data_IF_149283625290
#
_entry.id   IF_149283625290
#
_cell.length_a   1.000
_cell.length_b   1.000
_cell.length_c   1.000
_cell.angle_alpha   90.00
_cell.angle_beta   90.00
_cell.angle_gamma   90.00
#
_symmetry.space_group_name_H-M   'P 1'
#
loop_
_entity.id
_entity.type
_entity.pdbx_description
1 polymer ?
#
# COMPACT_ATOMS: atom_id res chain seq x y z
N UNK A 1 14.92 16.25 -13.40
CA UNK A 1 14.38 15.49 -12.64
C UNK A 1 14.32 16.11 -11.48
N UNK A 2 12.84 16.12 -11.15
CA UNK A 2 12.16 17.13 -9.86
C UNK A 2 12.13 16.78 -8.65
N UNK A 3 12.33 17.00 -7.68
CA UNK A 3 12.10 16.92 -6.43
C UNK A 3 10.94 17.59 -5.84
N UNK A 4 9.78 16.58 -5.11
CA UNK A 4 8.61 16.60 -4.97
C UNK A 4 8.44 17.79 -3.81
N UNK A 5 9.32 18.34 -3.66
CA UNK A 5 9.37 19.93 -2.81
C UNK A 5 9.71 20.78 -3.87
N UNK A 6 9.30 20.72 -5.35
CA UNK A 6 9.80 21.23 -6.18
C UNK A 6 8.34 21.53 -6.65
N UNK A 7 7.22 20.75 -6.89
CA UNK A 7 5.90 21.23 -7.22
C UNK A 7 4.68 20.75 -5.99
N UNK A 8 3.83 21.71 -6.57
CA UNK A 8 2.35 21.84 -5.63
C UNK A 8 1.90 21.00 -5.89
N UNK A 9 1.63 20.31 -6.96
CA UNK A 9 0.68 19.15 -7.26
C UNK A 9 0.99 18.80 -8.87
N UNK A 10 0.46 17.00 -8.94
CA UNK A 10 1.11 16.35 -10.16
C UNK A 10 -0.50 16.34 -10.33
N UNK A 11 -0.73 16.33 -11.82
CA UNK A 11 -1.70 15.76 -12.73
C UNK A 11 -1.83 14.10 -12.55
N UNK A 12 -1.06 13.40 -12.69
CA UNK A 12 -1.18 11.78 -12.48
C UNK A 12 0.00 11.64 -11.57
N UNK A 13 -0.19 10.44 -11.27
CA UNK A 13 0.56 9.64 -10.63
C UNK A 13 0.98 8.13 -11.73
N UNK A 14 1.58 7.06 -11.84
CA UNK A 14 1.30 6.08 -12.67
C UNK A 14 2.67 4.77 -12.23
N UNK A 15 1.59 4.00 -11.75
CA UNK A 15 2.83 2.88 -10.54
C UNK A 15 1.54 1.92 -10.68
N UNK A 16 2.42 0.73 -10.28
CA UNK A 16 1.70 -0.46 -10.06
C UNK A 16 1.25 -0.73 -8.77
N UNK A 17 0.70 -1.93 -8.27
CA UNK A 17 0.19 -2.71 -7.33
C UNK A 17 0.69 -4.03 -6.91
N UNK A 18 0.81 -4.36 -5.85
CA UNK A 18 0.72 -5.53 -5.01
C UNK A 18 -0.84 -6.81 -5.29
N UNK A 19 -2.14 -6.39 -4.82
CA UNK A 19 -3.04 -6.35 -5.23
C UNK A 19 -4.19 -5.07 -5.63
N UNK A 20 -5.03 -5.17 -6.06
CA UNK A 20 -6.03 -3.96 -6.56
C UNK A 20 -7.37 -5.06 -6.32
N UNK A 21 -8.52 -4.17 -5.25
CA UNK A 21 -9.78 -4.77 -5.54
C UNK A 21 -10.97 -3.94 -6.27
N UNK A 22 -12.33 -4.65 -6.38
CA UNK A 22 -13.04 -4.23 -7.12
C UNK A 22 -13.77 -2.71 -6.69
N UNK A 23 -13.20 -2.04 -5.89
CA UNK A 23 -13.48 -0.70 -5.24
C UNK A 23 -12.19 -0.08 -5.28
N UNK A 24 -11.08 -0.21 -6.25
CA UNK A 24 -9.46 0.45 -6.58
C UNK A 24 -8.74 0.55 -5.42
N UNK A 25 -9.21 -0.23 -4.65
CA UNK A 25 -8.40 -0.11 -2.96
C UNK A 25 -7.49 -0.68 -3.55
N UNK A 26 -5.78 -0.38 -2.78
CA UNK A 26 -4.93 -1.44 -3.03
C UNK A 26 -3.88 -2.08 -2.03
N UNK A 27 -3.14 -2.92 -1.91
CA UNK A 27 -2.03 -3.29 -1.51
C UNK A 27 -0.90 -2.49 -2.33
N UNK A 28 0.08 -2.10 -1.77
CA UNK A 28 1.55 -1.48 -2.54
C UNK A 28 2.71 -1.92 -1.15
N UNK A 29 3.82 -1.63 -1.65
CA UNK A 29 4.98 -2.01 -0.69
C UNK A 29 5.63 -3.00 -0.84
N UNK A 30 5.40 -4.08 -1.46
CA UNK A 30 6.15 -5.24 -1.76
C UNK A 30 7.76 -4.53 -1.88
N UNK A 31 8.09 -3.82 -2.92
CA UNK A 31 9.21 -3.25 -3.13
C UNK A 31 9.93 -2.47 -2.27
N UNK A 32 9.38 -2.41 -0.93
CA UNK A 32 9.53 -1.53 0.61
C UNK A 32 9.95 0.05 -0.01
N UNK A 33 9.34 0.49 -1.05
CA UNK A 33 9.23 1.90 -1.39
C UNK A 33 7.85 2.57 -0.95
N UNK A 34 6.91 1.88 -0.08
CA UNK A 34 5.90 2.22 0.36
C UNK A 34 5.53 3.79 1.14
N UNK A 35 6.13 4.44 1.53
CA UNK A 35 6.45 5.64 2.41
C UNK A 35 5.94 6.47 0.96
N UNK A 36 7.42 6.90 0.16
CA UNK A 36 7.16 7.87 -1.25
C UNK A 36 6.41 7.08 -2.16
N UNK A 37 6.06 6.18 -2.18
CA UNK A 37 5.17 6.11 -2.98
C UNK A 37 3.22 6.66 -3.24
N UNK A 38 3.19 6.57 -1.32
CA UNK A 38 2.25 7.11 -0.84
C UNK A 38 2.08 8.56 -0.32
N UNK A 39 3.16 9.14 -0.74
CA UNK A 39 3.43 10.79 -0.58
C UNK A 39 2.99 11.01 -2.30
N UNK A 40 3.72 10.20 -2.94
CA UNK A 40 3.81 11.06 -4.43
C UNK A 40 2.35 11.16 -5.07
N UNK A 41 1.54 9.56 -4.37
CA UNK A 41 0.33 9.06 -4.59
C UNK A 41 -0.76 10.71 -3.98
N UNK A 42 -0.52 10.97 -2.82
CA UNK A 42 -1.45 11.99 -2.35
C UNK A 42 -1.31 12.99 -2.77
N UNK A 43 -0.41 13.48 -3.50
CA UNK A 43 -0.15 14.91 -4.37
C UNK A 43 -0.29 14.87 -5.66
N UNK A 44 -1.05 13.80 -5.99
CA UNK A 44 -1.33 13.90 -7.87
C UNK A 44 -3.10 13.56 -7.79
N UNK A 45 -3.35 14.48 -8.73
CA UNK A 45 -4.41 14.32 -8.77
C UNK A 45 -5.37 13.04 -9.26
N UNK A 46 -4.94 12.57 -10.15
CA UNK A 46 -4.88 10.96 -10.99
C UNK A 46 -4.25 9.93 -10.63
N UNK A 47 -4.31 8.63 -9.73
CA UNK A 47 -3.49 7.53 -9.74
C UNK A 47 -4.03 6.78 -10.56
N UNK A 48 -3.24 5.94 -11.65
CA UNK A 48 -3.45 5.30 -12.83
C UNK A 48 -2.54 4.04 -12.74
N UNK A 49 -3.10 2.95 -11.85
CA UNK A 49 -2.22 2.05 -11.42
C UNK A 49 -2.54 1.27 -13.07
N UNK A 50 -1.14 0.88 -13.02
CA UNK A 50 -0.94 -0.73 -13.74
C UNK A 50 -0.57 -1.92 -13.31
N UNK A 51 -1.30 -3.04 -13.96
CA UNK A 51 -0.87 -3.81 -13.45
C UNK A 51 -1.21 -5.35 -14.53
N UNK A 52 -0.58 -6.51 -14.36
CA UNK A 52 -1.02 -7.52 -14.97
C UNK A 52 -2.40 -8.14 -14.22
N UNK A 53 -3.01 -9.34 -15.29
CA UNK A 53 -4.67 -9.69 -14.29
C UNK A 53 -4.27 -10.43 -12.99
N UNK A 54 -3.31 -10.71 -12.63
CA UNK A 54 -3.02 -11.19 -11.91
C UNK A 54 -3.15 -10.88 -10.29
N UNK A 55 -2.94 -9.41 -10.67
CA UNK A 55 -2.85 -8.90 -9.12
C UNK A 55 -4.83 -8.01 -9.05
N UNK A 56 -5.31 -8.71 -9.74
CA UNK A 56 -7.18 -8.43 -9.28
C UNK A 56 -7.62 -9.25 -8.66
N UNK A 57 -8.37 -8.98 -7.21
CA UNK A 57 -8.80 -9.94 -6.09
C UNK A 57 -9.65 -9.11 -6.03
N UNK A 58 -10.57 -10.08 -5.47
CA UNK A 58 -12.32 -9.73 -4.69
C UNK A 58 -11.44 -9.20 -3.08
N UNK A 59 -10.83 -9.91 -2.47
CA UNK A 59 -10.19 -9.64 -1.17
C UNK A 59 -9.21 -9.10 -1.21
N UNK A 60 -8.38 -8.10 -0.39
CA UNK A 60 -7.23 -7.51 -0.14
C UNK A 60 -6.69 -8.57 0.94
N UNK A 61 -5.55 -8.74 0.99
CA UNK A 61 -5.13 -9.74 2.14
C UNK A 61 -4.20 -10.90 1.82
N UNK A 62 -4.15 -11.51 0.23
CA UNK A 62 -3.46 -12.72 -0.07
C UNK A 62 -1.92 -12.33 0.14
N UNK A 63 -1.59 -11.01 -0.54
CA UNK A 63 -0.38 -10.73 -0.55
C UNK A 63 0.05 -9.85 1.03
N UNK A 64 0.41 -10.40 1.71
CA UNK A 64 1.06 -9.91 3.04
C UNK A 64 1.16 -8.38 2.89
N UNK A 65 0.31 -7.56 3.76
CA UNK A 65 0.63 -6.63 4.18
C UNK A 65 1.79 -5.52 4.60
N UNK A 66 2.35 -4.64 3.81
CA UNK A 66 3.40 -4.31 4.44
C UNK A 66 3.23 -3.38 5.20
N UNK A 67 3.87 -2.78 6.09
CA UNK A 67 3.67 -1.58 7.59
C UNK A 67 5.13 -1.47 7.85
N UNK A 68 5.48 -0.51 7.16
CA UNK A 68 6.68 0.65 7.81
C UNK A 68 6.83 0.81 9.02
N UNK A 69 7.86 0.72 9.99
CA UNK A 69 7.74 1.02 11.54
C UNK A 69 9.02 1.37 11.91
N UNK A 70 8.78 2.44 12.74
CA UNK A 70 10.31 3.10 13.34
C UNK A 70 11.15 1.72 14.24
N UNK A 71 12.05 1.39 14.35
CA UNK A 71 13.06 0.17 14.92
C UNK A 71 12.66 -0.21 16.36
N UNK A 72 12.53 1.13 16.66
CA UNK A 72 12.24 1.03 18.72
C UNK A 72 10.81 0.70 18.57
N UNK A 73 10.03 0.98 17.63
CA UNK A 73 8.74 0.27 17.83
C UNK A 73 7.92 -1.15 17.52
N UNK A 74 9.08 -1.88 16.40
CA UNK A 74 8.42 -3.05 15.92
C UNK A 74 7.72 -3.86 16.37
N UNK A 75 7.90 -4.58 17.93
CA UNK A 75 7.67 -5.41 19.05
C UNK A 75 5.94 -4.99 19.74
N UNK A 76 6.21 -3.91 19.50
CA UNK A 76 5.17 -2.67 19.99
C UNK A 76 4.18 -2.87 19.05
N UNK A 77 4.43 -2.29 17.76
CA UNK A 77 3.39 -2.41 16.82
C UNK A 77 2.96 -4.20 16.30
N UNK A 78 3.74 -5.00 16.24
CA UNK A 78 3.66 -6.44 16.02
C UNK A 78 2.07 -6.76 17.04
N UNK A 79 2.22 -6.56 18.12
CA UNK A 79 1.35 -7.28 18.98
C UNK A 79 -0.22 -6.23 18.87
N UNK A 80 -0.09 -5.12 18.28
CA UNK A 80 -1.44 -4.07 17.81
C UNK A 80 -1.71 -5.09 16.78
N UNK A 81 -0.98 -5.34 15.65
CA UNK A 81 -1.24 -6.04 14.92
C UNK A 81 -1.64 -7.36 14.72
N UNK A 82 -1.45 -8.37 15.87
CA UNK A 82 -1.98 -9.64 16.07
C UNK A 82 -3.56 -9.11 16.56
N UNK A 83 -3.65 -8.19 17.41
CA UNK A 83 -4.65 -7.62 18.01
C UNK A 83 -6.12 -7.73 16.90
N UNK A 84 -5.40 -6.82 15.71
CA UNK A 84 -6.21 -6.58 14.71
C UNK A 84 -6.52 -7.73 13.66
N UNK A 85 -5.93 -9.34 14.21
CA UNK A 85 -6.63 -10.34 13.16
C UNK A 85 -4.94 -10.58 12.18
N UNK A 86 -4.20 -10.25 12.40
CA UNK A 86 -2.78 -10.28 11.44
C UNK A 86 -1.69 -11.20 11.98
N UNK A 87 -1.09 -11.87 11.01
CA UNK A 87 0.31 -12.31 11.50
C UNK A 87 1.21 -11.52 10.84
N UNK A 88 1.69 -10.67 11.76
CA UNK A 88 2.97 -9.63 11.49
C UNK A 88 4.46 -10.49 11.29
N UNK A 89 5.33 -10.35 10.78
CA UNK A 89 6.44 -11.09 10.14
C UNK A 89 7.54 -10.09 9.84
N UNK A 90 8.40 -9.81 10.52
CA UNK A 90 9.66 -8.60 10.07
C UNK A 90 10.44 -8.85 8.91
N UNK A 91 10.54 -8.34 7.84
CA UNK A 91 11.38 -8.34 6.78
C UNK A 91 12.77 -8.45 6.72
N UNK A 92 13.52 -9.52 7.33
CA UNK A 92 14.93 -9.55 7.95
C UNK A 92 15.33 -8.76 6.64
N UNK A 93 17.08 -8.31 6.75
CA UNK A 93 17.90 -7.15 6.02
C UNK A 93 17.03 -6.29 5.09
N UNK A 94 16.16 -5.81 5.24
CA UNK A 94 15.41 -4.80 4.68
C UNK A 94 15.40 -4.00 5.87
N UNK A 95 15.95 -2.51 5.15
CA UNK A 95 15.45 -1.27 5.40
C UNK A 95 15.15 0.01 4.70
N UNK A 96 14.45 0.51 4.71
CA UNK A 96 13.64 1.48 4.08
C UNK A 96 14.82 2.52 3.78
N UNK A 97 14.37 3.54 2.82
CA UNK A 97 15.13 4.47 2.23
C UNK A 97 14.85 6.05 3.60
N UNK A 98 13.72 5.22 4.50
CA UNK A 98 13.95 6.46 5.70
C UNK A 98 14.51 5.92 6.73
N UNK A 99 15.33 4.76 6.99
CA UNK A 99 15.95 3.34 8.18
C UNK A 99 14.88 3.06 8.51
N UNK A 100 13.81 2.73 8.79
CA UNK A 100 12.86 2.05 9.08
C UNK A 100 12.78 0.69 8.81
N UNK A 101 12.38 -0.10 9.70
CA UNK A 101 11.57 -1.73 9.26
C UNK A 101 10.06 -1.96 8.77
N UNK A 102 10.35 -3.13 7.79
CA UNK A 102 8.86 -3.40 7.69
C UNK A 102 8.31 -4.66 8.18
N UNK A 103 7.29 -4.64 8.78
CA UNK A 103 6.33 -5.88 9.23
C UNK A 103 5.38 -6.18 8.07
N UNK A 104 5.79 -7.50 7.85
CA UNK A 104 4.58 -8.10 6.47
C UNK A 104 3.49 -8.80 7.15
N UNK A 105 2.34 -8.34 7.12
CA UNK A 105 1.01 -8.46 7.96
C UNK A 105 0.50 -10.26 6.86
N UNK A 106 0.57 -10.96 7.62
CA UNK A 106 -0.06 -12.18 6.77
C UNK A 106 -1.45 -12.48 7.48
N UNK A 107 -1.80 -13.07 6.55
CA UNK A 107 -3.79 -13.94 7.19
C UNK A 107 -4.78 -12.78 7.19
N UNK A 108 -4.65 -11.53 6.79
CA UNK A 108 -5.65 -10.74 6.83
C UNK A 108 -6.75 -11.20 5.81
N UNK A 109 -7.75 -10.80 5.97
CA UNK A 109 -9.17 -10.91 4.79
C UNK A 109 -9.68 -9.29 5.15
N UNK A 110 -8.85 -8.52 4.57
CA UNK A 110 -9.50 -6.89 4.77
C UNK A 110 -11.18 -7.06 3.77
N UNK A 111 -12.08 -6.94 4.82
CA UNK A 111 -13.10 -6.61 4.15
C UNK A 111 -13.38 -5.23 4.43
N UNK A 112 -13.06 -4.36 4.99
CA UNK A 112 -13.09 -2.73 4.88
C UNK A 112 -11.66 -2.23 4.96
N UNK A 113 -10.74 -1.87 3.70
CA UNK A 113 -9.66 -1.51 3.50
C UNK A 113 -9.89 -0.35 4.35
N UNK A 114 -10.45 0.80 4.45
CA UNK A 114 -10.46 2.12 4.53
C UNK A 114 -10.19 1.82 6.19
N UNK A 115 -11.00 1.46 7.00
CA UNK A 115 -11.39 0.96 8.21
C UNK A 115 -10.33 0.53 8.75
N UNK A 116 -9.13 -0.69 7.86
CA UNK A 116 -7.81 -1.15 8.79
C UNK A 116 -7.23 -0.33 7.79
N UNK A 117 -6.82 0.47 7.15
CA UNK A 117 -5.83 1.34 6.83
C UNK A 117 -5.62 2.67 7.94
N UNK A 118 -6.74 3.49 8.42
CA UNK A 118 -6.96 4.20 9.33
C UNK A 118 -6.81 3.39 11.20
N UNK A 119 -7.10 2.17 11.27
CA UNK A 119 -6.93 2.00 12.23
C UNK A 119 -4.86 1.69 12.65
N UNK A 120 -4.29 1.03 11.27
CA UNK A 120 -2.74 1.04 11.27
C UNK A 120 -2.15 1.98 11.81
N UNK A 121 -2.80 3.04 10.88
CA UNK A 121 -2.22 4.78 10.66
C UNK A 121 -2.20 4.86 12.27
N UNK A 122 -3.07 4.78 13.21
CA UNK A 122 -3.61 5.50 14.41
C UNK A 122 -2.76 4.64 15.46
N UNK A 123 -2.10 3.56 15.28
CA UNK A 123 -0.85 3.10 15.95
C UNK A 123 0.42 3.63 16.23
N UNK A 124 1.04 4.09 17.54
CA UNK A 124 2.09 4.80 17.60
C UNK A 124 3.28 4.21 16.93
N UNK A 125 4.44 4.83 16.52
CA UNK A 125 5.45 4.14 15.79
C UNK A 125 5.15 3.41 13.97
N UNK A 126 4.07 3.32 13.47
CA UNK A 126 3.84 2.84 12.59
C UNK A 126 3.95 4.63 11.69
N UNK A 127 5.15 3.91 10.28
CA UNK A 127 5.30 5.20 9.38
C UNK A 127 4.05 5.30 8.34
N UNK A 128 4.34 4.22 7.61
CA UNK A 128 3.38 3.82 6.93
C UNK A 128 2.38 2.33 6.54
N UNK A 129 1.56 2.81 6.24
CA UNK A 129 0.65 1.40 6.29
C UNK A 129 0.66 1.12 4.59
N UNK A 130 1.18 0.08 3.91
CA UNK A 130 0.62 -0.20 2.46
C UNK A 130 -0.75 -0.44 1.94
N UNK A 131 -1.63 0.07 2.64
CA UNK A 131 -2.82 0.36 2.21
C UNK A 131 -3.46 1.26 1.41
N UNK A 132 -3.76 1.58 0.69
CA UNK A 132 -3.98 2.86 -0.60
C UNK A 132 -5.65 2.59 -0.63
N UNK A 133 -6.31 2.86 0.58
CA UNK A 133 -7.68 2.62 0.57
C UNK A 133 -8.68 4.01 0.54
N UNK A 134 -8.13 4.47 1.91
CA UNK A 134 -8.63 6.25 1.59
C UNK A 134 -7.99 7.24 0.54
N UNK A 135 -7.34 6.61 -0.18
CA UNK A 135 -6.72 7.57 -1.72
C UNK A 135 -6.07 5.58 -2.29
N UNK A 136 -7.27 5.44 -2.82
CA UNK A 136 -7.18 4.21 -3.84
C UNK A 136 -6.61 4.73 -5.26
N UNK A 137 -7.25 4.36 -6.61
CA UNK A 137 -6.42 4.14 -7.78
C UNK A 137 -7.54 5.12 -8.45
N UNK A 138 -7.85 5.80 -9.07
CA UNK A 138 -8.16 6.79 -10.30
C UNK A 138 -8.98 5.96 -11.64
N UNK A 139 -8.09 5.56 -11.95
CA UNK A 139 -8.09 4.66 -13.05
C UNK A 139 -7.24 3.46 -13.17
N UNK A 140 -7.60 2.33 -13.58
CA UNK A 140 -6.66 0.85 -13.41
C UNK A 140 -6.91 0.24 -14.50
N UNK A 141 -5.33 0.53 -15.22
CA UNK A 141 -5.04 -0.20 -16.93
C UNK A 141 -4.42 -2.24 -16.51
N UNK A 142 -5.28 -2.96 -16.70
CA UNK A 142 -4.98 -4.12 -16.24
C UNK A 142 -5.08 -5.24 -17.88
N UNK A 143 -3.91 -5.09 -17.95
CA UNK A 143 -2.63 -6.45 -18.86
C UNK A 143 -3.44 -7.81 -18.44
N UNK A 144 -4.36 -7.99 -19.88
CA UNK A 144 -4.94 -9.09 -20.19
C UNK A 144 -4.32 -10.25 -21.40
N UNK A 145 -4.89 -11.37 -21.20
CA UNK A 145 -4.31 -12.04 -22.76
C UNK A 145 -5.46 -11.42 -23.66
N UNK A 146 -6.59 -11.20 -23.91
CA UNK A 146 -7.49 -10.46 -24.96
C UNK A 146 -6.64 -9.04 -24.97
N UNK A 147 -5.87 -8.12 -24.42
CA UNK A 147 -5.48 -6.35 -24.26
C UNK A 147 -5.83 -5.89 -22.80
N UNK A 148 -5.51 -4.59 -22.96
CA UNK A 148 -5.28 -4.12 -21.64
C UNK A 148 -6.80 -3.50 -21.40
N UNK A 149 -7.43 -3.83 -20.42
CA UNK A 149 -8.81 -3.64 -19.80
C UNK A 149 -8.98 -2.25 -18.87
N UNK A 150 -9.67 -1.26 -19.27
CA UNK A 150 -9.20 0.16 -18.62
C UNK A 150 -10.96 0.05 -17.69
N UNK A 151 -9.82 0.40 -16.01
CA UNK A 151 -11.14 0.40 -15.32
C UNK A 151 -11.18 1.92 -14.75
N UNK A 152 -12.34 2.39 -14.53
CA UNK A 152 -12.12 3.95 -14.19
C UNK A 152 -13.58 3.84 -12.80
N UNK A 153 -12.70 4.46 -11.69
CA UNK A 153 -13.55 4.99 -10.44
C UNK A 153 -14.90 5.83 -10.42
#
# INVERSE_FOLDING_TARGET
MFDLNEVDRLGIYVDGADEINGHMQMIKGGGAALTREKIIASVADKFICIADASKQVDILGNFPLPVEVIPMARSAVARELVKLGGRPEYRQGVVTDNGNVILDVHGLEILDAVALENAINGLPGVVTVGLFANRGADVALIGTADGVKTIVK
#
